data_IF_791534970036
#
_entry.id   IF_791534970036
#
_cell.length_a   1.000
_cell.length_b   1.000
_cell.length_c   1.000
_cell.angle_alpha   90.00
_cell.angle_beta   90.00
_cell.angle_gamma   90.00
#
_symmetry.space_group_name_H-M   'P 1'
#
loop_
_entity.id
_entity.type
_entity.pdbx_description
1 polymer ?
#
# COMPACT_ATOMS: atom_id res chain seq x y z
N UNK A 1 -5.58 19.06 -3.86
CA UNK A 1 -4.60 18.04 -3.42
C UNK A 1 -4.07 17.39 -4.51
N UNK A 2 -2.64 17.09 -4.54
CA UNK A 2 -1.99 16.04 -5.30
C UNK A 2 -1.69 15.19 -4.98
N UNK A 3 -1.50 13.90 -5.61
CA UNK A 3 -1.42 12.57 -5.47
C UNK A 3 0.06 12.36 -6.66
N UNK A 4 1.24 12.03 -6.42
CA UNK A 4 2.70 11.76 -7.17
C UNK A 4 3.52 11.00 -6.54
N UNK A 5 3.88 9.78 -7.56
CA UNK A 5 4.73 9.00 -7.45
C UNK A 5 5.84 10.14 -6.99
N UNK A 6 6.98 9.85 -5.89
CA UNK A 6 8.26 10.23 -5.67
C UNK A 6 9.01 9.50 -6.59
N UNK A 7 10.39 10.67 -6.54
CA UNK A 7 11.90 9.77 -7.06
C UNK A 7 12.40 10.36 -6.20
N UNK A 8 13.78 9.28 -5.86
CA UNK A 8 14.98 9.88 -5.11
C UNK A 8 15.26 11.43 -5.07
N UNK A 9 15.30 12.25 -4.12
CA UNK A 9 15.73 13.25 -3.69
C UNK A 9 14.57 14.05 -4.14
N UNK A 10 13.51 13.80 -4.26
CA UNK A 10 12.06 14.56 -4.05
C UNK A 10 11.56 14.92 -2.61
N UNK A 11 12.14 14.43 -1.72
CA UNK A 11 12.01 14.51 -0.51
C UNK A 11 12.95 14.44 0.74
N UNK A 12 12.86 15.12 1.73
CA UNK A 12 14.05 15.15 2.67
C UNK A 12 14.96 13.87 3.11
N UNK A 13 15.98 14.05 3.30
CA UNK A 13 16.71 12.75 4.02
C UNK A 13 15.92 11.77 5.04
N UNK A 14 14.71 11.73 5.49
CA UNK A 14 13.94 11.20 6.30
C UNK A 14 12.97 10.15 5.50
N UNK A 15 13.45 10.05 4.58
CA UNK A 15 12.56 9.73 3.37
C UNK A 15 13.54 8.96 2.46
N UNK A 16 14.79 9.09 1.92
CA UNK A 16 15.93 8.69 1.33
C UNK A 16 16.05 7.14 1.32
N UNK A 17 15.78 6.12 2.32
CA UNK A 17 16.02 5.04 2.82
C UNK A 17 14.82 4.31 1.54
N UNK A 18 13.44 4.96 2.05
CA UNK A 18 12.47 4.31 1.55
C UNK A 18 12.75 4.14 -0.27
N UNK A 19 13.09 5.47 -0.68
CA UNK A 19 13.08 5.97 -2.02
C UNK A 19 14.27 5.56 -3.27
N UNK A 20 15.16 4.94 -2.51
CA UNK A 20 16.47 4.68 -3.27
C UNK A 20 16.11 2.97 -3.40
N UNK A 21 15.29 2.25 -3.31
CA UNK A 21 15.55 0.95 -3.69
C UNK A 21 14.27 0.57 -4.99
N UNK A 22 14.82 0.13 -5.26
CA UNK A 22 13.53 0.15 -7.16
C UNK A 22 12.87 -0.80 -6.69
N UNK A 23 12.51 -1.48 -5.59
CA UNK A 23 11.39 -2.37 -5.50
C UNK A 23 10.21 -1.51 -4.74
N UNK A 24 10.64 -0.57 -4.47
CA UNK A 24 9.66 0.25 -3.26
C UNK A 24 9.64 1.72 -3.69
N UNK A 25 8.34 1.74 -4.22
CA UNK A 25 7.73 2.86 -4.82
C UNK A 25 6.99 3.75 -3.96
N UNK A 26 7.22 4.89 -3.22
CA UNK A 26 6.82 5.95 -2.31
C UNK A 26 5.82 6.68 -3.59
N UNK A 27 4.47 6.80 -2.89
CA UNK A 27 3.39 8.00 -3.62
C UNK A 27 2.91 8.95 -2.42
N UNK A 28 3.13 9.88 -2.19
CA UNK A 28 2.47 10.89 -1.76
C UNK A 28 1.31 12.08 -2.01
N UNK A 29 1.03 12.56 -1.06
CA UNK A 29 -0.10 13.44 -0.81
C UNK A 29 0.25 14.69 -0.97
N UNK A 30 0.25 15.56 -1.61
CA UNK A 30 0.38 17.30 -1.49
C UNK A 30 -0.83 18.08 -1.45
N UNK A 31 -0.80 19.05 -0.58
CA UNK A 31 -1.69 19.83 -0.17
C UNK A 31 -1.39 21.43 0.45
N UNK A 32 -1.04 22.08 -0.98
CA UNK A 32 -0.60 23.89 -0.72
C UNK A 32 1.18 23.06 -0.48
N UNK A 33 1.93 22.66 -1.03
CA UNK A 33 3.25 22.58 -1.16
C UNK A 33 3.51 21.20 -0.15
N UNK A 34 2.76 20.77 0.61
CA UNK A 34 3.25 20.09 1.65
C UNK A 34 3.08 18.54 1.79
N UNK A 35 3.80 17.79 2.23
CA UNK A 35 3.50 16.69 2.05
C UNK A 35 2.55 15.86 3.18
N UNK A 36 1.25 15.75 3.51
CA UNK A 36 0.02 15.55 3.76
C UNK A 36 0.12 14.00 4.30
N UNK A 37 -0.03 13.10 3.37
CA UNK A 37 -0.08 11.72 3.51
C UNK A 37 1.03 11.21 2.80
N UNK A 38 1.25 10.10 2.95
CA UNK A 38 1.98 8.45 1.97
C UNK A 38 2.05 7.47 2.38
N UNK A 39 2.16 6.62 0.92
CA UNK A 39 1.41 5.12 0.96
C UNK A 39 3.21 4.60 0.10
N UNK A 40 3.23 3.32 0.00
CA UNK A 40 4.38 2.61 -0.82
C UNK A 40 3.85 1.52 -1.40
N UNK A 41 3.96 1.28 -2.42
CA UNK A 41 3.98 -0.19 -3.82
C UNK A 41 5.08 -0.95 -3.11
N UNK A 42 5.15 -2.20 -2.93
CA UNK A 42 6.57 -2.92 -2.78
C UNK A 42 6.44 -4.32 -3.80
N UNK A 43 7.36 -4.34 -4.72
CA UNK A 43 7.62 -5.58 -5.15
C UNK A 43 8.19 -6.38 -4.69
N UNK A 44 7.84 -7.60 -4.15
CA UNK A 44 8.30 -8.32 -3.45
C UNK A 44 8.91 -9.75 -4.77
N UNK A 45 10.17 -9.45 -4.34
CA UNK A 45 10.80 -11.22 -5.27
C UNK A 45 10.38 -12.67 -4.85
N UNK A 46 10.84 -13.51 -6.12
CA UNK A 46 10.32 -15.11 -5.58
C UNK A 46 11.60 -15.10 -4.20
N UNK A 47 12.44 -14.89 -4.25
CA UNK A 47 13.80 -14.90 -3.40
C UNK A 47 13.50 -14.76 -2.02
N UNK A 48 11.91 -13.66 -1.69
CA UNK A 48 11.97 -12.85 -0.35
C UNK A 48 10.74 -13.55 0.09
N UNK A 49 10.23 -14.30 -0.84
CA UNK A 49 8.61 -14.85 -0.84
C UNK A 49 8.80 -15.79 0.22
N UNK A 50 7.91 -15.88 1.29
CA UNK A 50 7.86 -16.84 2.61
C UNK A 50 6.13 -17.43 2.62
N UNK A 51 5.65 -17.98 3.22
CA UNK A 51 5.08 -19.45 3.76
C UNK A 51 4.09 -18.23 3.64
N UNK A 52 3.92 -17.12 4.34
CA UNK A 52 2.65 -15.85 4.43
C UNK A 52 2.54 -14.52 3.13
N UNK A 53 3.74 -14.73 2.52
CA UNK A 53 3.70 -13.54 1.55
C UNK A 53 4.22 -14.23 0.36
N UNK A 54 3.61 -14.29 -0.69
CA UNK A 54 3.30 -14.50 -2.53
C UNK A 54 4.36 -13.49 -2.81
N UNK A 55 5.35 -13.64 -3.65
CA UNK A 55 5.71 -12.93 -4.83
C UNK A 55 5.23 -12.45 -5.65
N UNK A 56 5.17 -10.94 -5.01
CA UNK A 56 4.43 -9.99 -5.90
C UNK A 56 4.07 -8.36 -5.57
N UNK A 57 3.31 -7.47 -6.02
CA UNK A 57 3.15 -6.75 -5.61
C UNK A 57 2.16 -6.06 -4.86
N UNK A 58 2.89 -5.75 -3.38
CA UNK A 58 2.23 -5.58 -2.51
C UNK A 58 2.06 -3.83 -1.96
N UNK A 59 0.45 -3.71 -1.77
CA UNK A 59 -0.06 -2.17 -1.27
C UNK A 59 1.01 -1.95 0.35
N UNK A 60 1.95 -1.46 1.04
CA UNK A 60 2.56 -1.20 2.07
C UNK A 60 2.07 0.39 2.58
N UNK A 61 2.04 0.50 3.87
CA UNK A 61 2.14 1.32 4.90
C UNK A 61 1.58 3.05 3.91
N UNK A 62 0.29 2.98 4.90
CA UNK A 62 -0.57 4.21 4.21
C UNK A 62 -0.42 5.62 5.55
N UNK A 63 0.50 6.34 5.54
CA UNK A 63 -0.09 7.19 7.07
C UNK A 63 -0.15 8.92 6.13
N UNK A 64 -0.95 9.05 6.85
CA UNK A 64 -1.74 10.65 6.65
C UNK A 64 -1.91 11.16 7.85
N UNK A 65 -1.13 12.51 7.90
CA UNK A 65 -1.14 13.64 8.81
C UNK A 65 -2.45 13.62 9.78
N UNK A 66 -2.74 13.70 11.23
CA UNK A 66 -3.49 13.92 11.68
C UNK A 66 -4.58 15.20 11.41
N UNK A 67 -3.89 16.33 10.87
CA UNK A 67 -4.99 17.13 10.65
C UNK A 67 -5.46 17.09 9.38
N UNK A 68 -5.12 15.93 8.49
CA UNK A 68 -5.84 15.95 7.32
C UNK A 68 -6.47 14.34 6.78
N UNK A 69 -6.76 13.89 8.04
CA UNK A 69 -7.71 12.62 8.60
C UNK A 69 -9.07 13.35 7.98
N UNK A 70 -9.63 12.01 7.79
CA UNK A 70 -11.01 11.90 7.47
C UNK A 70 -11.68 12.98 6.10
N UNK A 71 -10.64 13.10 5.25
CA UNK A 71 -10.76 13.34 3.87
C UNK A 71 -10.48 12.88 2.21
N UNK A 72 -10.76 11.55 2.53
CA UNK A 72 -10.30 10.65 1.51
C UNK A 72 -9.23 10.76 1.39
N UNK A 73 -8.30 10.99 1.74
CA UNK A 73 -7.00 10.67 1.45
C UNK A 73 -6.23 9.41 1.24
N UNK A 74 -6.78 8.71 2.11
CA UNK A 74 -6.12 7.63 2.12
C UNK A 74 -6.79 6.37 1.02
N UNK A 75 -7.99 6.48 0.82
CA UNK A 75 -9.16 6.39 -0.74
C UNK A 75 -8.14 6.36 -1.96
N UNK A 76 -7.55 7.96 -1.98
CA UNK A 76 -7.57 8.93 -3.16
C UNK A 76 -5.52 7.78 -3.37
N UNK A 77 -5.17 8.04 -2.40
CA UNK A 77 -3.55 6.96 -2.67
C UNK A 77 -3.56 5.64 -3.31
N UNK A 78 -4.65 5.29 -2.22
CA UNK A 78 -4.79 3.74 -2.70
C UNK A 78 -5.71 3.61 -4.01
N UNK A 79 -6.16 4.38 -4.79
CA UNK A 79 -6.76 4.35 -5.97
C UNK A 79 -5.63 4.42 -6.67
N UNK A 80 -4.77 5.53 -6.69
CA UNK A 80 -3.48 6.09 -7.59
C UNK A 80 -2.46 4.84 -7.72
N UNK A 81 -2.24 4.08 -6.11
CA UNK A 81 -1.42 2.78 -6.09
C UNK A 81 -1.71 2.08 -6.83
N UNK A 82 -2.94 1.44 -6.45
CA UNK A 82 -3.48 0.17 -7.58
C UNK A 82 -3.69 0.71 -8.87
N UNK A 83 -3.51 1.83 -9.53
CA UNK A 83 -3.96 2.21 -11.13
C UNK A 83 -2.30 1.76 -11.43
N UNK A 84 -1.38 2.21 -10.69
CA UNK A 84 -0.02 2.08 -10.91
C UNK A 84 0.19 0.65 -11.05
N UNK A 85 0.03 0.12 -9.51
CA UNK A 85 0.14 -1.56 -9.86
C UNK A 85 -0.31 -2.37 -10.75
N UNK A 86 -1.22 -2.19 -11.08
CA UNK A 86 -2.51 -3.04 -12.19
C UNK A 86 -1.96 -2.59 -13.74
N UNK A 87 -1.43 -1.60 -13.93
CA UNK A 87 -0.27 -1.40 -15.45
C UNK A 87 0.83 -2.45 -15.25
N UNK A 88 1.13 -2.97 -14.43
CA UNK A 88 2.44 -3.89 -14.38
C UNK A 88 1.91 -5.50 -14.11
N UNK A 89 0.69 -5.56 -13.11
CA UNK A 89 0.68 -6.78 -13.04
C UNK A 89 -1.24 -6.90 -12.67
N UNK A 90 -1.31 -8.22 -12.96
CA UNK A 90 -2.94 -8.66 -12.47
C UNK A 90 -3.37 -9.36 -11.46
N UNK A 91 -2.44 -8.91 -10.08
CA UNK A 91 -2.70 -8.91 -8.69
C UNK A 91 -2.20 -8.27 -7.80
N UNK A 92 -2.61 -7.84 -7.12
CA UNK A 92 -2.33 -6.58 -5.96
C UNK A 92 -2.48 -7.43 -4.51
N UNK A 93 -1.40 -7.36 -3.56
CA UNK A 93 -1.39 -7.80 -2.06
C UNK A 93 -1.51 -6.88 -1.45
N UNK A 94 -2.14 -7.31 -0.24
CA UNK A 94 -1.56 -6.29 0.97
C UNK A 94 -1.98 -7.05 2.20
N UNK A 95 -1.04 -6.95 3.12
CA UNK A 95 -0.79 -7.61 4.62
C UNK A 95 -1.25 -6.43 5.67
N UNK A 96 -2.00 -6.82 6.79
CA UNK A 96 -2.54 -5.91 7.94
C UNK A 96 -2.80 -6.75 8.87
N UNK A 97 -2.11 -6.32 10.34
CA UNK A 97 -2.44 -6.61 11.30
C UNK A 97 -4.23 -7.53 11.78
N UNK A 98 -4.18 -8.29 12.15
CA UNK A 98 -6.05 -8.73 12.32
C UNK A 98 -6.92 -7.65 12.96
N UNK A 99 -6.44 -6.88 13.91
CA UNK A 99 -7.07 -5.60 14.74
C UNK A 99 -6.98 -4.38 13.95
N UNK A 100 -6.43 -4.18 13.07
CA UNK A 100 -6.13 -2.78 12.28
C UNK A 100 -7.86 -2.78 11.54
N UNK A 101 -9.02 -2.60 12.16
CA UNK A 101 -10.03 -2.71 11.37
C UNK A 101 -10.21 -1.68 10.33
N UNK A 102 -10.00 -0.12 10.60
CA UNK A 102 -9.84 0.58 9.74
C UNK A 102 -9.46 0.28 8.17
N UNK A 103 -8.03 -0.56 8.20
CA UNK A 103 -7.25 -0.58 7.58
C UNK A 103 -8.07 -2.04 6.60
N UNK A 104 -8.65 -2.66 7.37
CA UNK A 104 -9.13 -3.97 6.64
C UNK A 104 -10.43 -3.87 6.02
N UNK A 105 -11.29 -2.44 6.65
CA UNK A 105 -12.31 -2.18 6.10
C UNK A 105 -12.43 -1.22 4.92
N UNK A 106 -11.31 -0.34 5.33
CA UNK A 106 -10.86 0.16 3.71
C UNK A 106 -10.32 -0.40 2.29
N UNK A 107 -9.66 -1.35 2.68
CA UNK A 107 -9.24 -2.69 1.12
C UNK A 107 -10.20 -3.02 0.82
N UNK A 108 -11.30 -3.96 1.76
CA UNK A 108 -12.38 -4.34 1.61
C UNK A 108 -13.12 -3.51 0.24
N UNK A 109 -13.19 -2.41 0.92
CA UNK A 109 -14.15 -1.39 -0.02
C UNK A 109 -13.47 -1.29 -1.38
N UNK A 110 -12.23 -1.90 -1.70
CA UNK A 110 -12.02 -1.56 -2.87
C UNK A 110 -12.14 -3.25 -3.76
N UNK A 111 -12.58 -3.83 -2.78
CA UNK A 111 -12.44 -5.40 -3.36
C UNK A 111 -11.49 -5.98 -2.75
N UNK A 112 -10.57 -5.89 -2.52
CA UNK A 112 -9.48 -6.74 -1.72
C UNK A 112 -10.56 -8.25 -1.30
N UNK A 113 -9.87 -9.27 -1.30
CA UNK A 113 -10.39 -10.61 -0.64
C UNK A 113 -9.35 -11.10 0.39
N UNK A 114 -9.60 -11.61 1.25
CA UNK A 114 -9.05 -12.00 2.51
C UNK A 114 -8.41 -13.59 2.39
N UNK A 115 -7.19 -13.78 1.77
CA UNK A 115 -6.44 -14.94 1.32
C UNK A 115 -6.47 -16.14 2.37
N UNK A 116 -5.93 -15.54 3.95
CA UNK A 116 -5.62 -15.95 4.82
C UNK A 116 -5.05 -15.70 5.88
N UNK A 117 -4.76 -15.79 7.38
CA UNK A 117 -4.49 -15.33 8.66
C UNK A 117 -3.23 -16.20 8.42
N UNK A 118 -2.17 -15.51 9.22
CA UNK A 118 -1.01 -16.24 9.84
C UNK A 118 -0.39 -15.68 10.97
N UNK A 119 0.62 -16.54 12.09
CA UNK A 119 1.15 -15.86 13.11
C UNK A 119 1.79 -14.48 12.55
N UNK A 120 1.93 -13.73 13.27
CA UNK A 120 3.13 -12.25 13.28
C UNK A 120 3.41 -11.87 14.11
N UNK A 121 4.61 -11.95 14.42
CA UNK A 121 4.97 -10.84 15.65
C UNK A 121 5.15 -9.57 15.70
N UNK A 122 4.73 -9.44 14.58
CA UNK A 122 4.39 -7.54 14.08
C UNK A 122 3.47 -7.09 14.78
N UNK A 123 2.38 -7.20 14.48
CA UNK A 123 0.93 -6.74 14.84
C UNK A 123 0.99 -6.87 16.26
N UNK A 124 0.06 -6.47 16.98
CA UNK A 124 -0.28 -6.51 18.21
C UNK A 124 -1.19 -7.41 18.53
N UNK A 125 -1.97 -7.77 17.59
CA UNK A 125 -2.73 -8.96 17.40
C UNK A 125 -2.13 -10.35 17.56
N UNK A 126 -0.96 -10.82 16.90
CA UNK A 126 -0.20 -11.78 16.97
C UNK A 126 -0.79 -12.30 15.75
N UNK A 127 -1.69 -12.13 14.98
CA UNK A 127 -2.20 -12.16 13.70
C UNK A 127 -2.09 -11.33 12.47
N UNK A 128 -1.19 -11.73 11.42
CA UNK A 128 -1.85 -11.04 10.00
C UNK A 128 -2.66 -11.32 9.04
N UNK A 129 -3.09 -10.81 8.65
CA UNK A 129 -4.36 -10.91 7.70
C UNK A 129 -3.80 -10.85 5.73
N UNK A 130 -3.43 -11.66 4.96
CA UNK A 130 -3.21 -11.32 3.80
C UNK A 130 -4.26 -10.90 2.96
N UNK A 131 -4.60 -10.40 1.93
CA UNK A 131 -6.01 -9.97 0.98
C UNK A 131 -5.34 -10.01 -0.44
N UNK A 132 -6.15 -10.05 -1.53
CA UNK A 132 -5.71 -9.96 -2.86
C UNK A 132 -6.46 -8.99 -3.58
N UNK A 133 -6.34 -8.34 -4.49
CA UNK A 133 -7.68 -7.93 -5.25
C UNK A 133 -6.93 -8.17 -6.63
N UNK A 134 -7.79 -8.83 -7.78
CA UNK A 134 -7.74 -8.98 -9.11
C UNK A 134 -7.59 -8.03 -9.58
N UNK A 135 -6.97 -7.38 -11.10
CA UNK A 135 -7.38 -6.99 -12.13
C UNK A 135 -8.94 -6.86 -12.43
N UNK A 136 -10.03 -6.28 -12.59
CA UNK A 136 -10.90 -6.37 -13.36
C UNK A 136 -10.54 -6.62 -14.74
N UNK A 137 -11.90 -7.42 -15.14
CA UNK A 137 -11.66 -7.98 -16.38
C UNK A 137 -12.20 -6.84 -17.46
N UNK A 138 -11.17 -6.57 -18.50
CA UNK A 138 -11.68 -5.72 -18.98
C UNK A 138 -12.99 -6.18 -19.82
N UNK A 139 -13.48 -5.50 -20.21
CA UNK A 139 -15.42 -5.19 -20.65
C UNK A 139 -15.10 -5.16 -22.21
N UNK A 140 -15.15 -6.15 -22.86
CA UNK A 140 -14.81 -5.80 -24.71
C UNK A 140 -16.44 -5.24 -25.21
#
# INVERSE_FOLDING_TARGET
MRVLRVKPGDLGEQFASDITDDLRHMFVAKASGQVVAYGRVIELAADEAGPGTPAGCYLSGVLVDPAWRRRSIATQLTQVRLRWAFARTDKVFYVTGADNVASLDLHAAFGFQEMKRFRSERSAAGEDVLSQLARAAERS
#
